data_IF_812891116629
#
_entry.id   IF_812891116629
#
_cell.length_a   1.000
_cell.length_b   1.000
_cell.length_c   1.000
_cell.angle_alpha   90.00
_cell.angle_beta   90.00
_cell.angle_gamma   90.00
#
_symmetry.space_group_name_H-M   'P 1'
#
loop_
_entity.id
_entity.type
_entity.pdbx_description
1 polymer ?
#
# COMPACT_ATOMS: atom_id res chain seq x y z
N UNK A 1 31.30 19.99 -30.71
CA UNK A 1 31.91 20.54 -29.79
C UNK A 1 30.70 20.41 -28.10
N UNK A 2 31.14 19.41 -27.48
CA UNK A 2 30.00 19.41 -26.87
C UNK A 2 30.22 20.21 -25.48
N UNK A 3 29.78 21.21 -25.36
CA UNK A 3 29.97 21.71 -23.78
C UNK A 3 28.58 21.28 -23.10
N UNK A 4 29.23 19.93 -22.30
CA UNK A 4 28.53 19.68 -20.85
C UNK A 4 29.51 20.10 -20.14
N UNK A 5 28.81 21.63 -19.36
CA UNK A 5 29.09 21.74 -18.06
C UNK A 5 28.28 20.88 -17.47
N UNK A 6 29.02 19.86 -16.79
CA UNK A 6 28.73 18.77 -15.40
C UNK A 6 29.28 20.06 -13.99
N UNK A 7 27.65 20.84 -14.45
CA UNK A 7 27.85 21.32 -13.19
C UNK A 7 27.48 20.29 -11.70
N UNK A 8 28.89 20.06 -11.12
CA UNK A 8 29.04 19.39 -9.72
C UNK A 8 27.74 19.57 -8.73
N UNK A 9 27.63 20.93 -8.81
CA UNK A 9 27.00 22.03 -7.70
C UNK A 9 25.02 20.85 -8.23
N UNK A 10 24.85 20.63 -9.09
CA UNK A 10 23.39 19.91 -9.45
C UNK A 10 23.44 18.58 -9.07
N UNK A 11 24.43 17.84 -8.96
CA UNK A 11 24.54 16.87 -8.68
C UNK A 11 24.47 16.37 -7.25
N UNK A 12 25.57 17.82 -6.89
CA UNK A 12 25.51 17.41 -5.07
C UNK A 12 25.04 17.92 -4.43
N UNK A 13 23.54 19.04 -5.01
CA UNK A 13 22.45 19.70 -4.56
C UNK A 13 21.55 18.40 -4.44
N UNK A 14 21.25 17.42 -5.59
CA UNK A 14 20.42 16.39 -6.20
C UNK A 14 20.29 15.60 -4.64
N UNK A 15 21.53 15.22 -4.94
CA UNK A 15 22.58 14.44 -3.67
C UNK A 15 21.85 14.59 -2.06
N UNK A 16 22.19 15.37 -2.07
CA UNK A 16 22.01 16.39 -0.41
C UNK A 16 20.55 16.46 -0.37
N UNK A 17 19.83 16.67 -1.59
CA UNK A 17 18.14 16.80 -1.14
C UNK A 17 17.65 15.37 -0.74
N UNK A 18 17.95 14.88 -1.72
CA UNK A 18 17.23 13.15 -1.15
C UNK A 18 18.28 12.09 -0.51
N UNK A 19 18.96 12.95 0.39
CA UNK A 19 19.55 12.41 1.69
C UNK A 19 19.03 13.09 2.57
N UNK A 20 18.63 14.50 2.87
CA UNK A 20 17.72 14.65 3.51
C UNK A 20 16.84 14.26 4.06
N UNK A 21 15.42 13.88 2.77
CA UNK A 21 14.32 13.19 1.97
C UNK A 21 14.30 12.71 2.88
N UNK A 22 15.39 11.08 2.78
CA UNK A 22 15.45 10.00 3.57
C UNK A 22 15.51 9.56 4.61
N UNK A 23 16.39 10.77 5.28
CA UNK A 23 16.64 11.00 7.08
C UNK A 23 15.23 11.42 7.59
N UNK A 24 14.93 12.50 7.06
CA UNK A 24 13.05 12.65 7.41
C UNK A 24 12.32 11.88 7.38
N UNK A 25 12.59 10.69 6.76
CA UNK A 25 10.76 9.33 6.64
C UNK A 25 11.49 8.82 7.43
N UNK A 26 13.08 8.88 7.87
CA UNK A 26 13.34 7.52 9.23
C UNK A 26 13.05 8.59 10.81
N UNK A 27 13.17 9.63 10.50
CA UNK A 27 12.37 10.87 11.52
C UNK A 27 13.70 10.89 12.50
N UNK A 28 14.33 11.05 11.43
CA UNK A 28 16.21 11.16 12.25
C UNK A 28 16.99 12.36 12.22
N UNK A 29 17.27 12.76 13.39
CA UNK A 29 17.84 14.69 13.56
C UNK A 29 18.98 14.42 12.71
N UNK A 30 19.77 15.29 12.07
CA UNK A 30 21.45 15.58 11.57
C UNK A 30 22.28 14.98 12.68
N UNK A 31 22.20 15.47 13.85
CA UNK A 31 23.28 14.81 14.66
C UNK A 31 22.92 13.19 14.99
N UNK A 32 21.84 12.61 14.90
CA UNK A 32 21.52 11.18 14.96
C UNK A 32 22.01 10.41 13.87
N UNK A 33 22.04 10.97 12.58
CA UNK A 33 21.68 10.71 11.35
C UNK A 33 23.87 10.83 11.74
N UNK A 34 24.70 11.60 11.46
CA UNK A 34 25.85 12.06 11.97
C UNK A 34 26.38 10.87 12.60
N UNK A 35 25.60 10.32 13.92
CA UNK A 35 26.49 9.42 14.73
C UNK A 35 26.43 7.86 14.00
N UNK A 36 25.03 8.04 13.92
CA UNK A 36 25.39 6.43 12.62
C UNK A 36 25.87 6.58 11.48
N UNK A 37 26.49 7.68 10.71
CA UNK A 37 27.42 7.93 10.01
C UNK A 37 28.90 7.56 10.55
N UNK A 38 29.01 7.70 11.45
CA UNK A 38 30.38 7.84 12.72
C UNK A 38 30.39 6.17 13.18
N UNK A 39 29.79 5.63 13.06
CA UNK A 39 29.25 3.88 13.47
C UNK A 39 29.54 3.21 12.11
N UNK A 40 29.15 3.67 11.40
CA UNK A 40 29.31 2.94 9.90
C UNK A 40 30.98 3.27 9.26
N UNK A 41 31.88 4.22 9.97
CA UNK A 41 32.82 3.88 9.49
C UNK A 41 33.40 5.33 9.06
N UNK A 42 32.53 6.23 8.87
CA UNK A 42 32.70 7.41 8.02
C UNK A 42 33.36 8.51 9.36
N UNK A 43 34.87 8.68 9.21
CA UNK A 43 35.23 9.90 9.83
C UNK A 43 35.15 11.24 10.21
N UNK A 44 34.77 12.00 11.16
CA UNK A 44 34.57 13.15 11.63
C UNK A 44 33.34 13.54 10.97
N UNK A 45 32.60 12.91 10.95
CA UNK A 45 31.20 13.63 10.49
C UNK A 45 30.24 14.01 11.59
N UNK A 46 30.05 15.50 11.50
CA UNK A 46 29.31 16.17 12.44
C UNK A 46 28.36 16.62 11.85
N UNK A 47 26.96 17.13 12.44
CA UNK A 47 25.65 17.46 11.94
C UNK A 47 25.70 18.62 11.18
N UNK A 48 26.83 19.82 11.55
CA UNK A 48 26.94 20.73 10.48
C UNK A 48 27.43 20.16 9.12
N UNK A 49 28.31 18.78 9.00
CA UNK A 49 28.55 18.50 7.52
C UNK A 49 27.65 18.41 7.01
N UNK A 50 26.55 17.41 8.05
CA UNK A 50 25.36 16.53 7.20
C UNK A 50 24.65 17.65 6.79
N UNK A 51 24.27 18.76 7.48
CA UNK A 51 23.58 19.84 6.86
C UNK A 51 24.38 21.05 5.61
N UNK A 52 25.50 20.31 5.50
CA UNK A 52 26.59 21.33 4.18
C UNK A 52 26.26 20.62 3.52
N UNK A 53 26.17 18.85 3.49
CA UNK A 53 26.07 17.75 2.42
C UNK A 53 24.53 17.87 1.91
N UNK A 54 23.36 18.38 2.64
CA UNK A 54 21.84 18.18 2.67
C UNK A 54 22.02 19.33 1.60
N UNK A 55 22.45 20.56 1.95
CA UNK A 55 22.26 21.85 0.91
C UNK A 55 22.94 21.70 -0.31
N UNK A 56 24.22 20.63 -0.84
CA UNK A 56 25.08 20.79 -1.53
C UNK A 56 25.96 21.43 -1.56
N UNK A 57 26.69 22.24 -0.61
CA UNK A 57 27.42 23.19 -0.57
C UNK A 57 28.83 22.64 -0.19
N UNK A 58 28.46 20.88 -0.18
CA UNK A 58 29.79 20.25 0.28
C UNK A 58 30.12 19.44 -0.18
N UNK A 59 30.49 18.73 -0.94
CA UNK A 59 31.11 17.94 -2.25
C UNK A 59 30.96 16.46 -1.14
N UNK A 60 30.58 15.61 -1.68
CA UNK A 60 30.49 13.84 -1.17
C UNK A 60 31.58 13.52 -1.72
N UNK A 61 32.44 12.64 -1.09
CA UNK A 61 33.30 11.47 -1.60
C UNK A 61 32.59 10.45 -1.90
N UNK A 62 32.83 9.34 -2.96
CA UNK A 62 32.00 8.06 -3.51
C UNK A 62 32.36 7.52 -1.80
N UNK A 63 33.01 7.19 -1.14
CA UNK A 63 32.82 6.30 0.10
C UNK A 63 32.01 7.10 1.18
N UNK A 64 31.60 8.42 1.38
CA UNK A 64 31.20 8.61 1.77
C UNK A 64 29.36 8.54 1.40
N UNK A 65 29.47 8.91 0.13
CA UNK A 65 27.99 8.69 -0.14
C UNK A 65 27.65 6.94 -0.09
N UNK A 66 28.48 6.07 -0.37
CA UNK A 66 28.39 4.28 -0.01
C UNK A 66 28.09 4.21 1.23
N UNK A 67 28.42 5.16 2.25
CA UNK A 67 28.23 4.87 3.82
C UNK A 67 26.99 5.45 3.95
N UNK A 68 26.51 6.22 3.58
CA UNK A 68 25.66 7.62 3.49
C UNK A 68 24.15 6.43 2.60
N UNK A 69 24.15 5.30 2.02
CA UNK A 69 23.24 4.91 1.30
C UNK A 69 23.32 3.29 1.92
N UNK A 70 24.03 2.55 2.54
CA UNK A 70 24.06 2.05 3.80
C UNK A 70 23.53 2.24 4.76
N UNK A 71 23.66 3.30 5.66
CA UNK A 71 23.08 3.65 7.15
C UNK A 71 21.15 4.19 6.77
N UNK A 72 21.13 4.68 5.40
CA UNK A 72 20.02 4.91 4.55
C UNK A 72 19.07 3.54 4.61
N UNK A 73 19.65 2.62 3.94
CA UNK A 73 19.17 1.49 3.60
C UNK A 73 18.69 1.82 2.52
N UNK A 74 19.33 2.10 1.54
CA UNK A 74 19.14 2.22 -0.25
C UNK A 74 19.98 2.15 -1.03
N UNK A 75 20.22 2.01 -2.30
CA UNK A 75 20.50 1.64 -3.26
C UNK A 75 21.09 3.19 -3.66
N UNK A 76 22.82 3.05 -3.40
CA UNK A 76 23.38 4.37 -3.93
C UNK A 76 22.63 4.93 -4.87
N UNK A 77 22.36 4.72 -6.34
CA UNK A 77 21.54 4.99 -7.49
C UNK A 77 20.37 5.73 -7.26
N UNK A 78 19.72 5.77 -5.83
CA UNK A 78 18.42 6.28 -5.64
C UNK A 78 18.61 7.52 -4.93
N UNK A 79 20.22 7.70 -4.54
CA UNK A 79 20.64 9.34 -3.81
C UNK A 79 20.74 9.94 -4.88
N UNK A 80 20.81 9.76 -6.36
CA UNK A 80 21.28 10.61 -7.35
C UNK A 80 20.48 10.62 -8.33
N UNK A 81 18.83 10.68 -8.30
CA UNK A 81 17.88 10.64 -8.90
C UNK A 81 18.32 11.47 -10.33
N UNK A 82 18.49 10.82 -12.24
CA UNK A 82 18.12 11.86 -12.97
C UNK A 82 16.77 12.00 -13.26
N UNK A 83 16.87 12.69 -13.81
CA UNK A 83 15.36 13.16 -14.39
C UNK A 83 14.49 12.16 -15.12
N UNK A 84 15.27 12.00 -15.69
CA UNK A 84 14.58 10.33 -16.60
C UNK A 84 14.26 9.27 -15.73
N UNK A 85 14.93 9.09 -14.48
CA UNK A 85 14.62 7.69 -13.49
C UNK A 85 13.40 8.36 -12.68
N UNK A 86 13.23 9.80 -12.36
CA UNK A 86 12.18 10.30 -11.84
C UNK A 86 10.72 10.16 -12.24
N UNK A 87 11.07 10.31 -13.98
CA UNK A 87 9.78 10.19 -14.72
C UNK A 87 9.56 8.66 -14.91
N UNK A 88 10.41 8.04 -15.24
CA UNK A 88 9.93 6.82 -14.98
C UNK A 88 9.30 6.18 -14.13
N UNK A 89 9.87 6.23 -12.78
CA UNK A 89 9.46 6.27 -11.27
C UNK A 89 7.84 6.00 -11.15
N UNK A 90 7.43 7.61 -11.71
CA UNK A 90 6.21 8.58 -11.84
C UNK A 90 5.51 7.51 -12.58
N UNK A 91 5.76 6.81 -13.91
CA UNK A 91 4.88 6.55 -14.94
C UNK A 91 5.12 5.32 -14.54
N UNK A 92 5.52 4.65 -14.20
CA UNK A 92 5.83 3.29 -13.59
C UNK A 92 4.60 3.42 -11.75
N UNK A 93 4.38 3.98 -11.32
CA UNK A 93 3.59 4.27 -9.90
C UNK A 93 2.18 4.56 -10.63
N UNK A 94 2.09 5.47 -11.51
CA UNK A 94 0.34 5.80 -12.44
C UNK A 94 -0.32 4.74 -13.12
N UNK A 95 0.91 3.79 -13.50
CA UNK A 95 0.63 2.81 -14.43
C UNK A 95 0.17 1.08 -13.39
N UNK A 96 0.53 1.01 -11.83
CA UNK A 96 0.55 0.51 -11.29
C UNK A 96 -1.03 0.42 -10.24
N UNK A 97 -0.70 2.13 -10.12
CA UNK A 97 -2.21 2.49 -9.39
C UNK A 97 -3.45 2.05 -10.56
N UNK A 98 -3.15 2.32 -12.21
CA UNK A 98 -4.28 2.62 -13.00
C UNK A 98 -5.04 0.55 -12.94
N UNK A 99 -3.94 -0.31 -13.07
CA UNK A 99 -3.78 -1.68 -12.91
C UNK A 99 -5.05 -2.33 -11.68
N UNK A 100 -4.47 -1.67 -10.58
CA UNK A 100 -5.19 -2.12 -9.48
C UNK A 100 -6.42 -1.21 -9.02
N UNK A 101 -6.90 0.15 -9.81
CA UNK A 101 -7.94 0.69 -9.43
C UNK A 101 -8.69 -0.02 -11.01
N UNK A 102 -8.46 -1.10 -11.65
CA UNK A 102 -9.10 -1.38 -12.64
C UNK A 102 -9.36 -3.08 -12.37
N UNK A 103 -8.82 -3.42 -11.53
CA UNK A 103 -8.93 -4.85 -10.63
C UNK A 103 -9.66 -4.46 -9.42
N UNK A 104 -9.75 -3.34 -8.53
CA UNK A 104 -11.07 -3.35 -7.71
C UNK A 104 -12.33 -3.33 -8.39
N UNK A 105 -12.85 -2.71 -9.23
CA UNK A 105 -14.19 -2.45 -10.05
C UNK A 105 -13.93 -3.56 -10.71
N UNK A 106 -13.09 -4.45 -11.13
CA UNK A 106 -13.87 -6.10 -11.73
C UNK A 106 -14.36 -6.34 -10.83
N UNK A 107 -13.53 -6.75 -9.52
CA UNK A 107 -14.06 -7.18 -8.31
C UNK A 107 -15.44 -6.79 -7.73
N UNK A 108 -15.13 -5.89 -7.47
CA UNK A 108 -16.77 -4.94 -7.05
C UNK A 108 -17.47 -5.83 -7.77
N UNK A 109 -17.33 -5.74 -9.03
CA UNK A 109 -18.47 -5.66 -9.91
C UNK A 109 -19.16 -7.49 -10.11
N UNK A 110 -18.01 -7.96 -10.02
CA UNK A 110 -18.38 -9.53 -9.40
C UNK A 110 -19.20 -9.68 -8.12
N UNK A 111 -18.19 -9.12 -7.26
CA UNK A 111 -19.03 -9.12 -5.92
C UNK A 111 -20.93 -8.32 -5.93
N UNK A 112 -21.09 -7.63 -6.12
CA UNK A 112 -22.44 -6.70 -6.63
C UNK A 112 -23.36 -8.16 -7.54
N UNK A 113 -22.62 -8.56 -8.49
CA UNK A 113 -23.77 -9.21 -9.74
C UNK A 113 -23.47 -11.00 -8.97
N UNK A 114 -22.81 -11.47 -7.59
CA UNK A 114 -23.01 -12.97 -6.88
C UNK A 114 -23.92 -12.47 -5.54
N UNK A 115 -23.90 -11.00 -5.18
CA UNK A 115 -24.89 -10.92 -4.28
C UNK A 115 -26.26 -10.26 -4.66
N UNK A 116 -26.55 -9.78 -6.24
CA UNK A 116 -27.89 -10.02 -7.04
C UNK A 116 -28.12 -10.74 -6.74
N UNK A 117 -27.99 -11.80 -6.72
CA UNK A 117 -28.25 -13.29 -7.07
C UNK A 117 -28.73 -14.30 -5.74
N UNK A 118 -28.19 -13.39 -4.69
CA UNK A 118 -28.87 -13.99 -3.27
C UNK A 118 -30.37 -14.04 -2.93
N UNK A 119 -31.28 -13.24 -3.11
CA UNK A 119 -32.48 -13.42 -3.46
C UNK A 119 -33.05 -14.62 -3.86
N UNK A 120 -32.91 -15.20 -5.17
CA UNK A 120 -33.17 -16.35 -5.81
C UNK A 120 -32.70 -17.52 -5.07
N UNK A 121 -31.37 -17.52 -4.76
CA UNK A 121 -30.52 -18.67 -4.04
C UNK A 121 -31.66 -19.06 -2.60
N UNK A 122 -31.55 -17.72 -1.83
CA UNK A 122 -32.20 -17.83 -0.81
C UNK A 122 -33.97 -18.46 -0.75
N UNK A 123 -34.57 -18.01 -1.85
CA UNK A 123 -36.10 -18.57 -2.19
C UNK A 123 -35.54 -20.61 -2.71
N UNK A 124 -34.88 -20.30 -3.40
CA UNK A 124 -34.07 -21.85 -4.14
C UNK A 124 -34.31 -22.89 -2.79
N UNK A 125 -33.27 -22.22 -1.28
CA UNK A 125 -33.01 -22.88 0.32
C UNK A 125 -34.34 -22.75 0.88
N UNK A 126 -35.53 -21.87 0.70
CA UNK A 126 -36.71 -21.89 1.32
C UNK A 126 -37.06 -23.42 0.95
N UNK A 127 -37.18 -23.34 -0.42
CA UNK A 127 -38.10 -23.93 -1.05
C UNK A 127 -37.89 -25.70 -0.80
N UNK A 128 -36.23 -26.08 -1.02
CA UNK A 128 -35.56 -27.25 -0.63
C UNK A 128 -35.77 -27.87 0.91
N UNK A 129 -36.06 -27.08 1.76
CA UNK A 129 -36.06 -26.85 3.29
C UNK A 129 -37.78 -27.63 3.40
N UNK A 130 -38.76 -26.54 2.70
CA UNK A 130 -39.88 -26.71 2.89
C UNK A 130 -40.46 -27.93 2.16
N UNK A 131 -39.50 -28.90 0.92
CA UNK A 131 -40.00 -30.04 0.63
C UNK A 131 -39.93 -31.02 1.42
N UNK A 132 -38.77 -30.76 2.68
CA UNK A 132 -39.06 -31.96 3.34
C UNK A 132 -38.04 -33.19 3.04
N UNK A 133 -37.28 -32.87 1.68
CA UNK A 133 -36.86 -34.06 0.89
C UNK A 133 -35.32 -34.58 1.40
N UNK A 134 -34.95 -33.47 2.31
CA UNK A 134 -33.66 -33.51 3.12
C UNK A 134 -33.44 -34.04 4.48
N UNK A 135 -32.43 -34.92 4.45
CA UNK A 135 -31.97 -35.51 5.38
C UNK A 135 -31.64 -34.95 6.66
N UNK A 136 -31.27 -35.34 7.75
CA UNK A 136 -31.37 -34.41 8.95
C UNK A 136 -29.69 -33.50 9.01
N UNK A 137 -29.02 -33.77 8.21
CA UNK A 137 -27.59 -33.44 7.43
C UNK A 137 -27.59 -32.40 6.71
N UNK A 138 -28.32 -32.60 5.54
CA UNK A 138 -28.75 -31.38 4.63
C UNK A 138 -29.83 -30.64 4.99
N UNK A 139 -30.71 -30.77 5.98
CA UNK A 139 -31.29 -30.03 6.81
C UNK A 139 -30.51 -28.43 7.25
N UNK A 140 -29.24 -29.60 8.10
CA UNK A 140 -28.36 -28.73 8.98
C UNK A 140 -27.41 -27.81 7.61
N UNK A 141 -27.30 -28.35 6.54
CA UNK A 141 -26.33 -27.29 6.06
C UNK A 141 -27.24 -26.05 5.08
N UNK A 142 -28.29 -26.58 5.00
CA UNK A 142 -29.08 -25.88 4.22
C UNK A 142 -29.76 -24.43 4.98
N UNK A 143 -29.82 -24.66 6.38
CA UNK A 143 -30.19 -23.76 7.29
C UNK A 143 -28.78 -23.12 7.46
N UNK A 144 -27.60 -23.24 8.02
CA UNK A 144 -26.44 -22.62 7.80
C UNK A 144 -26.50 -21.47 6.42
N UNK A 145 -26.40 -22.42 5.09
CA UNK A 145 -26.63 -21.22 4.04
C UNK A 145 -27.38 -20.08 3.92
N UNK A 146 -28.55 -20.42 4.81
CA UNK A 146 -30.09 -19.58 4.64
C UNK A 146 -29.31 -18.57 5.52
N UNK A 147 -28.99 -18.93 6.24
CA UNK A 147 -28.23 -17.96 7.63
C UNK A 147 -27.50 -16.56 7.16
N UNK A 148 -26.57 -17.49 6.50
CA UNK A 148 -25.09 -16.54 5.45
C UNK A 148 -26.09 -15.52 4.46
N UNK A 149 -26.70 -16.28 3.50
CA UNK A 149 -27.67 -15.37 2.75
C UNK A 149 -28.78 -14.07 3.57
N UNK A 150 -29.55 -14.22 4.22
CA UNK A 150 -30.24 -13.69 5.15
C UNK A 150 -29.44 -12.49 5.95
N UNK A 151 -28.27 -12.66 6.38
CA UNK A 151 -27.13 -12.06 7.24
C UNK A 151 -26.63 -11.20 6.32
N UNK A 152 -26.44 -11.49 4.82
CA UNK A 152 -25.94 -10.67 3.58
C UNK A 152 -27.05 -9.50 3.17
N UNK A 153 -28.28 -10.12 2.88
CA UNK A 153 -29.37 -9.34 2.77
C UNK A 153 -29.82 -8.52 3.64
N UNK A 154 -29.70 -8.66 4.93
CA UNK A 154 -30.22 -7.95 6.20
C UNK A 154 -29.29 -7.27 5.91
N UNK A 155 -28.19 -6.60 5.92
CA UNK A 155 -27.01 -5.42 5.87
C UNK A 155 -27.84 -4.34 4.60
N UNK A 156 -28.36 -4.86 3.83
CA UNK A 156 -28.93 -3.63 2.45
C UNK A 156 -27.48 -3.61 2.24
N UNK A 157 -26.59 -4.05 1.91
CA UNK A 157 -24.93 -4.09 1.55
C UNK A 157 -25.23 -3.20 0.04
N UNK A 158 -25.15 -2.08 -0.40
CA UNK A 158 -24.43 -1.76 -1.81
C UNK A 158 -23.40 -1.74 -2.13
N UNK A 159 -22.79 -1.29 -2.73
CA UNK A 159 -21.46 -0.69 -3.08
C UNK A 159 -21.41 0.60 -2.92
N UNK A 160 -21.07 1.62 -2.32
CA UNK A 160 -21.08 2.89 -2.68
C UNK A 160 -20.65 3.66 -3.77
N UNK A 161 -20.99 4.46 -4.47
CA UNK A 161 -21.07 5.52 -5.47
C UNK A 161 -19.96 5.89 -5.37
N UNK A 162 -19.35 6.37 -6.50
CA UNK A 162 -17.85 7.22 -6.75
C UNK A 162 -17.52 8.85 -5.87
N UNK A 163 -18.90 9.05 -5.48
CA UNK A 163 -19.35 10.23 -5.24
C UNK A 163 -19.15 9.47 -2.99
N UNK A 164 -19.85 8.89 -3.18
CA UNK A 164 -20.62 8.66 -1.82
C UNK A 164 -19.13 7.86 -1.12
N UNK A 165 -18.07 7.25 -1.91
CA UNK A 165 -16.88 7.19 -1.34
C UNK A 165 -15.93 8.22 -1.24
N UNK A 166 -15.67 9.35 -2.05
CA UNK A 166 -15.71 10.46 -1.44
C UNK A 166 -15.73 11.42 -0.27
N UNK A 167 -16.86 11.10 -0.37
CA UNK A 167 -17.33 12.20 1.04
C UNK A 167 -17.49 11.54 2.23
N UNK A 168 -16.86 10.07 2.60
CA UNK A 168 -16.77 9.46 3.25
C UNK A 168 -15.74 9.67 4.60
N UNK A 169 -15.37 9.84 5.39
CA UNK A 169 -14.54 10.23 6.40
C UNK A 169 -13.65 8.75 6.30
N UNK A 170 -12.70 8.73 6.84
CA UNK A 170 -11.47 7.31 7.39
C UNK A 170 -12.35 6.38 8.32
N UNK A 171 -13.15 6.81 9.11
CA UNK A 171 -14.29 5.78 9.90
C UNK A 171 -15.13 5.40 9.34
N UNK A 172 -15.77 6.01 8.66
CA UNK A 172 -16.86 5.48 7.93
C UNK A 172 -16.16 4.34 6.55
N UNK A 173 -14.98 4.34 5.74
CA UNK A 173 -13.85 4.11 5.40
C UNK A 173 -13.85 2.13 6.32
N UNK A 174 -13.43 2.29 7.61
CA UNK A 174 -13.05 1.34 8.36
C UNK A 174 -14.01 0.40 8.69
N UNK A 175 -15.41 1.24 8.93
CA UNK A 175 -16.39 0.06 8.99
C UNK A 175 -16.95 -0.78 7.73
N UNK A 176 -16.92 -0.12 6.60
CA UNK A 176 -16.84 -0.50 5.27
C UNK A 176 -16.20 -1.86 4.80
N UNK A 177 -14.72 -1.48 5.71
CA UNK A 177 -13.88 -2.76 5.12
C UNK A 177 -13.75 -3.98 6.50
N UNK A 178 -14.36 -3.90 7.80
CA UNK A 178 -15.29 -4.73 8.31
C UNK A 178 -15.70 -6.08 7.86
N UNK A 179 -16.89 -5.78 7.13
CA UNK A 179 -17.94 -6.55 6.80
C UNK A 179 -17.30 -7.55 5.80
N UNK A 180 -16.12 -7.44 4.76
CA UNK A 180 -15.57 -7.69 4.04
C UNK A 180 -14.16 -9.08 4.67
N UNK A 181 -14.15 -8.67 5.73
CA UNK A 181 -12.71 -9.59 6.34
C UNK A 181 -13.65 -10.92 7.01
N UNK A 182 -14.47 -10.49 7.71
CA UNK A 182 -15.27 -11.90 8.62
C UNK A 182 -15.92 -12.96 7.74
N UNK A 183 -15.22 -13.10 6.12
CA UNK A 183 -15.55 -14.03 5.72
C UNK A 183 -13.93 -14.99 5.47
N UNK A 184 -13.07 -14.71 6.03
CA UNK A 184 -11.74 -15.84 5.89
C UNK A 184 -11.78 -16.83 7.32
N UNK A 185 -11.97 -16.50 8.46
CA UNK A 185 -11.85 -17.11 9.46
C UNK A 185 -12.26 -18.42 10.55
N UNK A 186 -13.57 -18.15 9.69
CA UNK A 186 -14.49 -19.41 10.49
C UNK A 186 -14.57 -20.62 9.17
N UNK A 187 -14.21 -20.49 8.13
CA UNK A 187 -13.96 -21.48 6.60
C UNK A 187 -12.52 -22.55 6.88
N UNK A 188 -11.51 -21.92 7.86
CA UNK A 188 -10.59 -23.01 7.75
C UNK A 188 -10.83 -24.02 9.17
N UNK A 189 -11.57 -23.57 9.99
CA UNK A 189 -11.61 -24.37 11.81
C UNK A 189 -12.29 -25.99 11.40
N UNK A 190 -13.29 -26.17 9.93
CA UNK A 190 -13.84 -27.14 10.19
C UNK A 190 -13.55 -28.55 9.75
N UNK A 191 -12.11 -28.81 8.87
CA UNK A 191 -11.33 -29.71 8.72
C UNK A 191 -10.22 -29.86 9.43
N UNK A 192 -10.83 -30.12 10.65
CA UNK A 192 -9.90 -30.64 11.68
C UNK A 192 -10.70 -32.00 12.35
#
# INVERSE_FOLDING_TARGET
>A
MFRHGWHMTTADERFGREVQRRREQKGWSMTRFASLLTEAGVDNFHSTTVGRIERGERPVRLSEAVAVAQVLDVPLESLIPTDAQTLTDAERAVRLYSETKRAIRVLARLLADRLAGLPAVREDLVEVLESGDLDEAGIKQARKWLGIVDMNLAEGWRLPTEQEVRDMTPVQMGRARASVLWMGDDLWQAEA
#
